data_IF_982232106087
#
_entry.id   IF_982232106087
#
_cell.length_a   1.000
_cell.length_b   1.000
_cell.length_c   1.000
_cell.angle_alpha   90.00
_cell.angle_beta   90.00
_cell.angle_gamma   90.00
#
_symmetry.space_group_name_H-M   'P 1'
#
loop_
_entity.id
_entity.type
_entity.pdbx_description
1 polymer ?
#
# COMPACT_ATOMS: atom_id res chain seq x y z
N UNK A 1 -5.26 0.02 22.31
CA UNK A 1 -5.00 -0.87 20.67
C UNK A 1 -3.78 -0.52 20.34
N UNK A 2 -2.75 -1.52 19.67
CA UNK A 2 -1.55 -0.96 19.11
C UNK A 2 -2.11 -1.02 17.72
N UNK A 3 -1.66 0.26 17.16
CA UNK A 3 -2.16 0.18 15.60
C UNK A 3 -0.39 0.22 14.66
N UNK A 4 -0.39 -1.19 13.92
CA UNK A 4 0.89 -1.50 13.25
C UNK A 4 0.57 -0.91 12.01
N UNK A 5 1.68 0.20 11.72
CA UNK A 5 2.13 0.88 10.35
C UNK A 5 3.07 0.52 9.66
N UNK A 6 2.45 0.09 7.85
CA UNK A 6 3.60 -0.56 7.02
C UNK A 6 3.34 0.49 6.19
N UNK A 7 5.14 0.69 4.98
CA UNK A 7 4.74 1.16 4.03
C UNK A 7 5.18 -0.28 2.96
N UNK A 8 4.12 -0.04 1.72
CA UNK A 8 4.84 -0.69 0.84
C UNK A 8 5.63 -0.46 -0.23
N UNK A 9 6.35 -0.68 -0.91
CA UNK A 9 6.67 -0.50 -2.03
C UNK A 9 6.66 -0.89 -3.77
N UNK A 10 6.33 -0.39 -4.28
CA UNK A 10 5.81 -1.09 -5.63
C UNK A 10 5.56 -0.45 -7.10
N UNK A 11 6.54 -0.51 -8.34
CA UNK A 11 6.71 0.10 -9.14
C UNK A 11 5.28 0.64 -10.12
N UNK A 12 5.27 1.65 -10.09
CA UNK A 12 3.79 2.02 -10.80
C UNK A 12 3.72 0.98 -12.50
N UNK A 13 4.62 0.88 -12.79
CA UNK A 13 4.80 -0.15 -14.20
C UNK A 13 3.73 -1.60 -13.72
N UNK A 14 4.44 -1.91 -12.45
CA UNK A 14 3.49 -3.26 -11.64
C UNK A 14 1.91 -3.35 -11.27
N UNK A 15 1.68 -2.12 -10.59
CA UNK A 15 0.27 -1.74 -10.51
C UNK A 15 -0.29 -1.43 -11.58
N UNK A 16 -0.85 -2.40 -12.21
CA UNK A 16 -1.76 -2.54 -13.41
C UNK A 16 -2.83 -3.47 -13.38
N UNK A 17 -4.12 -2.89 -13.44
CA UNK A 17 -5.75 -3.08 -13.14
C UNK A 17 -6.32 -2.95 -14.71
N UNK A 18 -6.84 -3.99 -15.03
CA UNK A 18 -7.45 -4.04 -16.24
C UNK A 18 -6.63 -3.38 -17.61
N UNK A 19 -5.41 -3.48 -17.64
CA UNK A 19 -4.37 -3.38 -18.72
C UNK A 19 -3.99 -1.74 -18.43
N UNK A 20 -4.71 -0.83 -17.53
CA UNK A 20 -4.02 0.39 -17.42
C UNK A 20 -3.12 0.60 -15.78
N UNK A 21 -2.09 0.85 -16.05
CA UNK A 21 -1.32 1.65 -14.67
C UNK A 21 -1.95 2.57 -13.80
N UNK A 22 -2.66 2.01 -12.42
CA UNK A 22 -3.53 3.05 -11.63
C UNK A 22 -2.73 3.42 -10.65
N UNK A 23 -2.74 4.62 -9.98
CA UNK A 23 -2.24 4.80 -8.32
C UNK A 23 -3.01 4.04 -7.18
N UNK A 24 -2.05 3.90 -6.38
CA UNK A 24 -2.64 3.27 -5.49
C UNK A 24 -3.85 4.26 -4.54
N UNK A 25 -4.66 3.89 -4.01
CA UNK A 25 -6.08 4.69 -3.38
C UNK A 25 -6.55 4.79 -2.16
N UNK A 26 -7.09 5.76 -0.98
CA UNK A 26 -7.21 5.81 0.10
C UNK A 26 -8.26 4.44 0.07
N UNK A 27 -8.84 3.52 1.07
CA UNK A 27 -9.37 2.58 1.62
C UNK A 27 -9.25 1.51 0.44
N UNK A 28 -8.02 0.82 -0.20
CA UNK A 28 -7.59 -0.27 -0.78
C UNK A 28 -6.73 -1.10 -0.05
N UNK A 29 -6.77 -2.62 -0.49
CA UNK A 29 -6.58 -3.75 0.79
C UNK A 29 -5.01 -3.77 -0.01
N UNK A 30 -3.77 -4.08 1.14
CA UNK A 30 -3.26 -4.90 0.18
C UNK A 30 -2.99 -6.26 1.18
N UNK A 31 -2.76 -7.14 0.68
CA UNK A 31 -3.01 -8.98 1.30
C UNK A 31 -1.31 -9.46 1.00
N UNK A 32 -0.71 -8.99 2.63
CA UNK A 32 0.57 -9.80 2.83
C UNK A 32 0.78 -11.15 3.43
N UNK A 33 1.06 -12.35 2.53
CA UNK A 33 1.37 -13.40 3.19
C UNK A 33 2.35 -14.08 3.52
N UNK A 34 2.52 -14.69 5.15
CA UNK A 34 3.95 -15.11 5.86
C UNK A 34 3.27 -16.42 5.87
N UNK A 35 4.31 -17.20 5.15
CA UNK A 35 3.84 -18.05 5.56
C UNK A 35 2.09 -18.98 5.34
N UNK A 36 1.89 -19.12 6.43
CA UNK A 36 0.25 -20.01 7.25
C UNK A 36 -0.26 -18.46 6.79
N UNK A 37 0.11 -17.31 7.46
CA UNK A 37 -0.97 -16.21 7.90
C UNK A 37 -0.90 -15.07 6.71
N UNK A 38 -2.20 -14.75 6.20
CA UNK A 38 -2.23 -13.76 5.54
C UNK A 38 -2.93 -12.43 6.49
N UNK A 39 -1.95 -11.15 5.88
CA UNK A 39 -2.28 -10.32 6.92
C UNK A 39 -2.62 -9.30 5.87
N UNK A 40 -3.43 -8.43 6.15
CA UNK A 40 -4.48 -7.17 5.99
C UNK A 40 -4.31 -6.17 5.81
N UNK A 41 -4.18 -5.27 5.13
CA UNK A 41 -3.23 -4.17 5.08
C UNK A 41 -4.38 -3.17 4.50
N UNK A 42 -5.07 -1.98 5.15
CA UNK A 42 -6.11 -0.69 4.49
C UNK A 42 -5.02 0.72 4.12
N UNK A 43 -5.06 0.75 3.20
CA UNK A 43 -4.52 1.60 2.40
C UNK A 43 -4.80 3.39 3.24
N UNK A 44 -4.15 4.30 3.56
CA UNK A 44 -4.47 5.51 4.20
C UNK A 44 -3.35 6.66 4.22
N UNK A 45 -4.09 7.70 4.36
CA UNK A 45 -3.28 9.08 4.83
C UNK A 45 -2.20 8.92 6.48
N UNK A 46 -0.94 8.73 6.14
CA UNK A 46 0.07 8.84 7.51
C UNK A 46 0.29 10.04 8.19
N UNK A 47 -0.57 10.68 8.79
CA UNK A 47 -0.60 12.18 9.29
C UNK A 47 -0.91 13.03 8.14
N UNK A 48 0.07 13.85 7.95
CA UNK A 48 -0.10 14.74 6.70
C UNK A 48 -0.14 14.46 5.31
N UNK A 49 0.80 12.95 5.53
CA UNK A 49 1.09 12.33 4.39
C UNK A 49 -0.02 12.04 3.59
N UNK A 50 -0.04 11.62 2.15
CA UNK A 50 -1.45 11.14 1.60
C UNK A 50 -0.85 9.91 1.77
N UNK A 51 -2.58 8.75 1.10
CA UNK A 51 -2.54 7.74 1.11
C UNK A 51 -0.93 6.70 0.60
N UNK A 52 -0.40 7.21 -0.65
CA UNK A 52 0.54 7.40 -1.25
C UNK A 52 1.00 8.35 -1.62
N UNK A 53 2.40 7.98 -2.13
CA UNK A 53 3.55 9.31 -2.63
C UNK A 53 4.40 8.71 -3.20
N UNK A 54 5.35 9.35 -4.02
CA UNK A 54 6.28 8.64 -5.04
C UNK A 54 7.67 8.61 -4.29
N UNK A 55 7.96 7.66 -4.05
CA UNK A 55 9.51 7.26 -3.22
C UNK A 55 10.83 7.77 -4.29
N UNK A 56 10.61 7.95 -5.28
CA UNK A 56 11.41 8.67 -6.12
C UNK A 56 11.61 9.82 -6.91
N UNK A 57 12.44 10.54 -7.16
CA UNK A 57 12.12 11.66 -8.52
C UNK A 57 11.91 11.78 -9.17
N UNK A 58 11.53 9.96 -9.78
CA UNK A 58 11.29 9.94 -11.38
C UNK A 58 10.23 9.62 -11.71
N UNK A 59 9.04 9.15 -10.57
CA UNK A 59 7.79 8.63 -10.19
C UNK A 59 7.66 7.56 -10.88
N UNK A 60 8.76 6.21 -10.47
CA UNK A 60 8.46 5.14 -10.97
C UNK A 60 8.51 4.23 -9.84
N UNK A 61 8.15 4.44 -8.64
CA UNK A 61 7.73 4.13 -7.13
C UNK A 61 7.28 4.32 -6.70
N UNK A 62 6.10 3.76 -6.43
CA UNK A 62 4.71 4.15 -4.91
C UNK A 62 5.35 3.72 -4.07
N UNK A 63 5.49 4.63 -2.69
CA UNK A 63 5.01 4.13 -1.27
C UNK A 63 4.05 4.22 -0.78
N UNK A 64 3.59 3.33 -0.40
CA UNK A 64 1.78 3.05 -0.03
C UNK A 64 1.79 3.49 1.43
N UNK A 65 1.06 3.74 2.11
CA UNK A 65 1.05 3.87 3.84
C UNK A 65 -0.32 3.34 4.09
N UNK A 66 0.23 2.07 5.02
CA UNK A 66 -0.95 1.80 5.23
C UNK A 66 -0.65 1.21 6.86
N UNK A 67 -2.10 0.77 7.52
CA UNK A 67 -2.15 0.43 8.88
C UNK A 67 -2.69 -1.18 8.63
N UNK A 68 -2.55 -2.04 9.33
CA UNK A 68 -3.00 -3.42 9.43
C UNK A 68 -4.27 -3.09 10.21
N UNK A 69 -5.35 -3.89 9.63
CA UNK A 69 -7.02 -4.04 10.25
C UNK A 69 -7.09 -5.72 10.60
N UNK A 70 -6.21 -6.90 9.92
CA UNK A 70 -6.49 -8.08 10.66
C UNK A 70 -5.72 -8.88 9.40
N UNK A 71 -5.88 -10.40 10.39
CA UNK A 71 -4.94 -11.30 9.88
C UNK A 71 -6.41 -12.31 9.29
N UNK A 72 -5.97 -12.81 8.45
CA UNK A 72 -6.61 -14.00 7.59
C UNK A 72 -6.27 -15.31 7.85
#
# INVERSE_FOLDING_TARGET
>A
VQVHVRDFLIKAADLVLSEQAVPPQDGDRIKLTLGETTYVFEVMPLGDEPAARWSDRYGYTWRIHTKEIGTE
#
